data_IF_163918613430
#
_entry.id   IF_163918613430
#
_cell.length_a   1.000
_cell.length_b   1.000
_cell.length_c   1.000
_cell.angle_alpha   90.00
_cell.angle_beta   90.00
_cell.angle_gamma   90.00
#
_symmetry.space_group_name_H-M   'P 1'
#
loop_
_entity.id
_entity.type
_entity.pdbx_description
1 polymer ?
#
# COMPACT_ATOMS: atom_id res chain seq x y z
N UNK A 1 16.40 -71.27 71.05
CA UNK A 1 15.64 -70.97 71.75
C UNK A 1 15.75 -69.02 71.38
N UNK A 2 14.66 -68.68 71.58
CA UNK A 2 14.70 -66.98 71.12
C UNK A 2 15.98 -66.14 69.81
N UNK A 3 15.03 -65.79 69.02
CA UNK A 3 13.95 -64.77 69.65
C UNK A 3 13.71 -63.46 68.71
N UNK A 4 13.38 -62.67 67.63
CA UNK A 4 12.42 -62.01 67.00
C UNK A 4 13.18 -60.42 66.68
N UNK A 5 12.97 -59.77 65.43
CA UNK A 5 12.45 -58.38 65.80
C UNK A 5 13.28 -57.04 65.23
N UNK A 6 13.57 -56.24 64.53
CA UNK A 6 12.63 -55.51 63.83
C UNK A 6 13.26 -54.59 62.98
N UNK A 7 12.23 -54.32 62.06
CA UNK A 7 12.18 -52.77 60.83
C UNK A 7 13.46 -52.72 60.00
N UNK A 8 12.97 -53.04 59.04
CA UNK A 8 12.63 -51.44 57.37
C UNK A 8 13.45 -50.16 57.58
N UNK A 9 14.04 -49.65 56.69
CA UNK A 9 13.40 -48.95 55.72
C UNK A 9 14.25 -49.08 54.22
N UNK A 10 14.17 -49.11 53.66
CA UNK A 10 13.90 -48.82 51.80
C UNK A 10 14.53 -47.30 51.53
N UNK A 11 15.54 -47.57 50.88
CA UNK A 11 15.55 -45.84 50.08
C UNK A 11 16.40 -46.36 48.50
N UNK A 12 15.58 -46.51 47.41
CA UNK A 12 15.84 -46.62 46.11
C UNK A 12 16.85 -45.16 45.73
N UNK A 13 17.86 -45.32 45.64
CA UNK A 13 18.86 -44.77 45.20
C UNK A 13 18.52 -44.40 43.66
N UNK A 14 17.37 -43.42 43.40
CA UNK A 14 17.22 -43.09 42.31
C UNK A 14 17.81 -42.10 41.23
N UNK A 15 18.47 -42.18 40.17
CA UNK A 15 19.31 -41.60 39.56
C UNK A 15 18.09 -40.03 38.74
N UNK A 16 18.18 -39.06 39.89
CA UNK A 16 17.50 -37.86 39.35
C UNK A 16 18.56 -37.74 37.91
N UNK A 17 18.50 -37.92 36.61
CA UNK A 17 18.94 -37.74 35.30
C UNK A 17 17.86 -36.45 35.54
N UNK A 18 17.98 -34.77 35.91
CA UNK A 18 17.75 -33.51 35.07
C UNK A 18 17.93 -33.93 33.61
N UNK A 19 16.57 -33.89 33.24
CA UNK A 19 16.36 -33.81 31.94
C UNK A 19 16.28 -32.23 32.00
N UNK A 20 17.42 -31.40 31.42
CA UNK A 20 17.57 -30.35 30.61
C UNK A 20 16.80 -30.23 29.29
N UNK A 21 15.52 -30.43 29.30
CA UNK A 21 14.84 -30.30 27.98
C UNK A 21 14.90 -28.41 27.76
N UNK A 22 16.00 -28.28 26.76
CA UNK A 22 16.50 -27.58 26.02
C UNK A 22 14.98 -27.47 25.17
N UNK A 23 14.06 -27.08 25.67
CA UNK A 23 12.77 -26.17 24.67
C UNK A 23 13.63 -25.08 23.74
N UNK A 24 14.17 -25.91 22.45
CA UNK A 24 14.91 -24.97 21.48
C UNK A 24 13.39 -23.99 21.31
N UNK A 25 13.62 -22.76 21.03
CA UNK A 25 12.65 -21.63 20.78
C UNK A 25 11.64 -21.99 19.71
N UNK A 26 10.41 -22.96 19.64
CA UNK A 26 9.80 -23.18 18.63
C UNK A 26 9.63 -21.89 18.02
N UNK A 27 10.69 -21.96 16.36
CA UNK A 27 10.67 -21.08 16.02
C UNK A 27 9.35 -20.83 15.38
N UNK A 28 8.96 -19.81 15.65
CA UNK A 28 7.41 -19.28 14.73
C UNK A 28 7.90 -19.50 13.52
N UNK A 29 6.83 -20.35 12.84
CA UNK A 29 6.46 -20.61 11.20
C UNK A 29 6.93 -19.88 10.75
N UNK A 30 8.21 -19.84 9.17
CA UNK A 30 8.55 -19.26 8.76
C UNK A 30 7.13 -18.80 8.00
N UNK A 31 6.53 -17.73 7.35
CA UNK A 31 5.22 -17.02 6.95
C UNK A 31 4.80 -17.98 5.40
N UNK A 32 6.11 -18.57 4.69
CA UNK A 32 6.08 -18.77 3.53
C UNK A 32 5.45 -20.32 3.81
N UNK A 33 5.77 -21.07 4.90
CA UNK A 33 5.54 -22.20 5.38
C UNK A 33 4.17 -22.44 6.13
N UNK A 34 3.40 -20.86 6.57
CA UNK A 34 2.48 -20.95 7.12
C UNK A 34 1.44 -20.76 5.88
N UNK A 35 1.54 -20.24 4.75
CA UNK A 35 1.31 -19.82 3.43
C UNK A 35 1.18 -21.22 2.73
N UNK A 36 2.11 -21.83 2.51
CA UNK A 36 2.23 -23.49 2.21
C UNK A 36 1.21 -24.49 2.65
N UNK A 37 1.05 -24.21 4.00
CA UNK A 37 -0.23 -25.32 4.71
C UNK A 37 -1.66 -24.77 4.71
N UNK A 38 -1.80 -23.60 4.19
CA UNK A 38 -3.28 -23.38 3.71
C UNK A 38 -3.73 -24.41 2.88
N UNK A 39 -5.04 -24.98 3.34
CA UNK A 39 -5.83 -25.45 2.44
C UNK A 39 -6.35 -24.81 1.44
N UNK A 40 -6.57 -26.17 0.44
CA UNK A 40 -7.29 -25.18 -0.86
C UNK A 40 -8.81 -24.82 -0.43
N UNK A 41 -9.56 -24.34 -1.54
CA UNK A 41 -10.79 -23.86 -1.64
C UNK A 41 -11.45 -25.13 -1.42
N UNK A 42 -12.78 -25.45 -0.60
CA UNK A 42 -13.54 -24.65 -0.54
C UNK A 42 -13.31 -23.93 1.31
N UNK A 43 -11.96 -24.08 1.92
CA UNK A 43 -11.34 -23.63 2.83
C UNK A 43 -11.18 -22.37 2.97
N UNK A 44 -11.17 -21.19 4.00
CA UNK A 44 -10.69 -20.13 3.98
C UNK A 44 -9.24 -20.21 5.02
N UNK A 45 -7.93 -19.55 5.09
CA UNK A 45 -7.25 -20.19 5.31
C UNK A 45 -6.83 -18.13 6.53
N UNK A 46 -6.83 -18.32 7.71
CA UNK A 46 -6.04 -17.08 8.23
C UNK A 46 -4.27 -17.45 8.80
N UNK A 47 -3.71 -16.25 8.22
CA UNK A 47 -1.97 -16.53 8.21
C UNK A 47 -2.15 -15.59 9.82
N UNK A 48 -1.47 -15.65 10.96
CA UNK A 48 -1.43 -14.98 12.32
C UNK A 48 -0.35 -14.71 12.46
N UNK A 49 0.69 -13.73 12.05
CA UNK A 49 2.07 -13.47 12.48
C UNK A 49 2.09 -13.26 13.85
N UNK A 50 0.99 -13.28 15.32
CA UNK A 50 1.49 -13.18 16.53
C UNK A 50 1.99 -12.02 16.65
N UNK A 51 1.95 -10.61 15.94
CA UNK A 51 2.59 -9.58 16.19
C UNK A 51 4.66 -9.52 16.55
N UNK A 52 5.10 -10.56 15.88
CA UNK A 52 6.49 -11.50 15.51
C UNK A 52 6.85 -10.07 14.19
N UNK A 53 8.29 -10.29 14.13
CA UNK A 53 9.28 -10.08 13.23
C UNK A 53 9.98 -11.00 12.49
N UNK A 54 9.52 -11.55 10.89
CA UNK A 54 9.88 -12.18 10.46
C UNK A 54 10.50 -11.72 8.96
N UNK A 55 11.70 -12.20 8.85
CA UNK A 55 12.88 -11.69 7.63
C UNK A 55 12.33 -12.43 7.03
N UNK A 56 11.77 -12.28 5.61
CA UNK A 56 11.93 -12.85 4.52
C UNK A 56 12.75 -12.44 3.22
N UNK A 57 12.71 -13.99 2.38
CA UNK A 57 14.07 -13.93 1.46
C UNK A 57 13.22 -14.14 0.05
N UNK A 58 12.10 -14.23 0.03
CA UNK A 58 11.34 -14.83 -1.13
C UNK A 58 10.02 -14.37 -0.86
N UNK A 59 9.39 -13.88 -2.00
CA UNK A 59 8.21 -13.22 -2.08
C UNK A 59 6.79 -14.20 -1.87
N UNK A 60 6.20 -13.30 -0.47
CA UNK A 60 5.23 -14.52 -0.55
C UNK A 60 4.39 -14.27 -1.23
N UNK A 61 3.47 -15.89 -1.57
CA UNK A 61 2.87 -15.55 -2.56
C UNK A 61 0.95 -15.56 -2.09
N UNK A 62 0.23 -14.76 -1.95
CA UNK A 62 -1.16 -14.67 -0.92
C UNK A 62 -2.80 -14.75 -2.29
N UNK A 63 -3.12 -15.85 -1.94
CA UNK A 63 -4.87 -15.20 -2.75
C UNK A 63 -5.65 -14.27 -2.09
N UNK A 64 -5.70 -13.99 -2.83
CA UNK A 64 -7.30 -12.63 -2.29
C UNK A 64 -8.29 -13.61 -2.39
N UNK A 65 -8.79 -14.59 -2.73
CA UNK A 65 -10.34 -15.02 -2.60
C UNK A 65 -10.01 -16.01 -1.12
N UNK A 66 -9.14 -16.51 -1.27
CA UNK A 66 -8.82 -17.69 0.13
C UNK A 66 -8.17 -17.36 1.27
N UNK A 67 -7.00 -16.76 1.12
CA UNK A 67 -6.08 -15.82 2.63
C UNK A 67 -6.56 -14.75 2.73
N UNK A 68 -6.48 -14.48 4.03
CA UNK A 68 -6.03 -13.57 5.06
C UNK A 68 -4.80 -13.54 5.56
N UNK A 69 -3.68 -12.34 5.69
CA UNK A 69 -3.16 -12.30 6.27
C UNK A 69 -2.83 -10.97 7.41
N UNK A 70 -2.21 -11.25 8.67
CA UNK A 70 -2.79 -10.31 9.51
C UNK A 70 -1.62 -10.45 11.08
N UNK A 71 -1.07 -9.15 11.68
CA UNK A 71 -0.68 -8.79 12.84
C UNK A 71 0.87 -9.17 12.70
N UNK A 72 1.47 -8.76 11.89
CA UNK A 72 3.07 -9.02 12.27
C UNK A 72 3.73 -7.96 11.41
N UNK A 73 5.27 -8.02 11.78
CA UNK A 73 6.69 -7.45 10.95
C UNK A 73 6.77 -7.99 10.11
N UNK A 74 6.93 -7.80 9.02
CA UNK A 74 8.01 -8.30 7.42
C UNK A 74 9.11 -7.61 7.15
N UNK A 75 10.32 -8.03 7.47
CA UNK A 75 11.53 -7.46 7.09
C UNK A 75 11.68 -8.29 6.18
N UNK A 76 11.59 -7.62 4.79
CA UNK A 76 11.90 -7.65 2.94
C UNK A 76 13.55 -7.38 2.98
N UNK A 77 14.33 -7.06 3.86
CA UNK A 77 15.62 -6.10 3.13
C UNK A 77 16.18 -7.09 2.63
N UNK A 78 16.19 -9.07 2.66
CA UNK A 78 17.09 -9.96 2.13
C UNK A 78 16.09 -10.22 0.76
N UNK A 79 15.28 -9.74 0.22
CA UNK A 79 14.89 -9.74 -1.37
C UNK A 79 15.83 -9.27 -2.32
N UNK A 80 16.20 -10.24 -3.01
CA UNK A 80 16.37 -10.17 -4.62
C UNK A 80 16.06 -8.91 -5.39
N UNK A 81 16.73 -8.15 -6.13
CA UNK A 81 16.27 -6.95 -6.60
C UNK A 81 14.83 -7.47 -7.89
N UNK A 82 14.31 -6.58 -7.88
CA UNK A 82 12.48 -6.81 -8.15
C UNK A 82 11.84 -7.28 -8.29
N UNK A 83 12.06 -8.33 -7.19
CA UNK A 83 11.33 -9.12 -6.16
C UNK A 83 10.65 -8.45 -5.62
N UNK A 84 9.12 -9.03 -5.90
CA UNK A 84 8.03 -8.28 -4.76
C UNK A 84 7.96 -8.62 -3.22
N UNK A 85 8.20 -8.13 -1.92
CA UNK A 85 7.70 -9.13 -1.07
C UNK A 85 6.55 -9.89 -0.93
N UNK A 86 5.31 -9.22 -1.28
CA UNK A 86 4.10 -10.12 -1.24
C UNK A 86 3.22 -9.65 -2.57
N UNK A 87 3.23 -10.77 -3.18
CA UNK A 87 2.49 -10.86 -4.87
C UNK A 87 0.72 -11.28 -4.35
N UNK A 88 0.20 -10.57 -4.47
CA UNK A 88 -1.58 -10.99 -4.76
C UNK A 88 -1.90 -11.67 -5.67
N UNK A 89 -2.45 -12.47 -5.59
CA UNK A 89 -2.78 -12.94 -7.38
C UNK A 89 -3.69 -14.24 -7.19
N UNK A 90 -4.90 -14.32 -7.57
CA UNK A 90 -5.94 -15.63 -7.82
C UNK A 90 -5.38 -16.04 -9.00
N UNK A 91 -4.58 -16.06 -9.53
CA UNK A 91 -3.92 -17.17 -10.73
C UNK A 91 -4.00 -18.45 -9.89
N UNK A 92 -4.51 -19.39 -10.61
CA UNK A 92 -4.19 -20.99 -10.32
C UNK A 92 -5.36 -21.82 -10.79
N UNK A 93 -5.33 -22.88 -11.19
CA UNK A 93 -6.20 -23.96 -11.32
C UNK A 93 -7.30 -24.31 -9.99
N UNK A 94 -8.68 -24.42 -9.56
CA UNK A 94 -9.32 -24.54 -8.77
C UNK A 94 -9.91 -23.64 -7.80
N UNK A 95 -9.54 -22.29 -8.03
CA UNK A 95 -9.51 -20.89 -7.24
C UNK A 95 -11.30 -20.80 -7.57
N UNK A 96 -12.00 -20.25 -6.84
CA UNK A 96 -12.82 -19.50 -7.12
C UNK A 96 -13.41 -18.54 -7.63
N UNK A 97 -14.38 -17.81 -8.29
CA UNK A 97 -14.75 -16.57 -8.96
C UNK A 97 -14.66 -15.72 -8.17
N UNK A 98 -14.10 -14.62 -9.06
CA UNK A 98 -14.25 -13.41 -7.48
C UNK A 98 -15.73 -13.22 -6.72
N UNK A 99 -16.83 -13.12 -7.76
CA UNK A 99 -18.08 -13.17 -7.15
C UNK A 99 -18.76 -14.20 -5.65
N UNK A 100 -17.86 -15.43 -6.23
CA UNK A 100 -18.25 -16.48 -5.53
C UNK A 100 -18.12 -16.56 -3.92
N UNK A 101 -16.82 -15.38 -3.72
CA UNK A 101 -16.11 -15.62 -2.44
C UNK A 101 -16.25 -13.69 -1.60
N UNK A 102 -16.00 -13.72 -0.23
CA UNK A 102 -16.02 -12.03 0.41
C UNK A 102 -14.46 -11.92 0.11
N UNK A 103 -14.80 -10.62 0.58
CA UNK A 103 -13.25 -10.16 0.39
C UNK A 103 -12.26 -10.39 1.54
N UNK A 104 -11.29 -10.92 1.55
CA UNK A 104 -10.34 -10.60 2.06
C UNK A 104 -8.92 -9.58 2.90
N UNK A 105 -8.24 -10.01 3.27
CA UNK A 105 -7.42 -8.65 4.26
C UNK A 105 -6.07 -8.74 4.39
N UNK A 106 -5.44 -7.85 3.95
CA UNK A 106 -3.66 -8.09 4.81
C UNK A 106 -4.25 -6.59 5.84
N UNK A 107 -4.45 -6.69 6.94
CA UNK A 107 -4.83 -6.23 8.41
C UNK A 107 -3.37 -6.34 9.21
N UNK A 108 -3.09 -5.11 9.32
CA UNK A 108 -2.02 -4.67 10.96
C UNK A 108 -0.15 -5.38 10.48
N UNK A 109 -0.12 -5.02 9.66
CA UNK A 109 1.10 -5.36 9.01
C UNK A 109 1.97 -4.31 8.68
N UNK A 110 3.43 -4.06 9.29
CA UNK A 110 4.31 -3.74 8.97
C UNK A 110 5.17 -4.40 8.37
N UNK A 111 5.70 -3.67 6.59
CA UNK A 111 6.38 -4.33 5.98
C UNK A 111 7.68 -3.12 5.28
N UNK A 112 9.06 -3.56 5.65
CA UNK A 112 10.06 -3.23 5.25
C UNK A 112 10.92 -3.42 4.28
N UNK A 113 11.34 -2.90 3.23
CA UNK A 113 11.94 -3.70 2.65
C UNK A 113 13.52 -2.97 2.19
N UNK A 114 13.96 -3.36 0.68
CA UNK A 114 15.12 -2.62 0.35
C UNK A 114 14.91 -2.01 -1.35
N UNK A 115 15.48 -0.83 -1.71
CA UNK A 115 15.45 -0.04 -2.68
C UNK A 115 15.03 -0.59 -4.02
N UNK A 116 15.54 -1.71 -4.19
CA UNK A 116 15.75 -1.95 -5.42
C UNK A 116 14.60 -3.33 -5.03
N UNK A 117 14.21 -3.83 -4.59
CA UNK A 117 12.49 -4.76 -4.40
C UNK A 117 11.28 -3.72 -4.38
N UNK A 118 9.81 -4.80 -4.66
CA UNK A 118 8.91 -4.04 -4.87
C UNK A 118 8.07 -4.56 -3.36
N UNK A 119 7.24 -3.57 -2.86
CA UNK A 119 6.61 -4.05 -1.52
C UNK A 119 5.52 -4.81 -1.75
N UNK A 120 4.20 -4.69 -1.84
CA UNK A 120 2.84 -5.25 -2.14
C UNK A 120 2.71 -5.32 -3.70
N UNK A 121 2.40 -6.45 -4.38
CA UNK A 121 1.82 -6.23 -5.75
C UNK A 121 0.94 -7.06 -6.18
N UNK A 122 -0.30 -6.53 -6.28
CA UNK A 122 -1.51 -6.83 -6.81
C UNK A 122 -1.86 -6.75 -8.27
N UNK A 123 -1.39 -8.18 -8.72
CA UNK A 123 -1.43 -8.95 -10.16
C UNK A 123 -2.12 -10.42 -10.12
N UNK A 124 -2.50 -10.12 -11.64
CA UNK A 124 -2.65 -11.34 -12.13
C UNK A 124 -2.08 -11.33 -13.35
N UNK A 125 -1.49 -12.45 -13.78
CA UNK A 125 -0.60 -12.59 -14.95
C UNK A 125 -0.99 -13.26 -16.07
N UNK A 126 -2.21 -13.75 -15.80
CA UNK A 126 -2.99 -14.82 -16.81
C UNK A 126 -3.95 -13.80 -17.02
N UNK A 127 -4.02 -12.95 -18.33
CA UNK A 127 -4.75 -12.45 -18.83
C UNK A 127 -6.06 -12.36 -19.03
N UNK A 128 -6.43 -14.10 -19.57
CA UNK A 128 -7.80 -14.38 -19.39
C UNK A 128 -8.28 -15.15 -18.11
N UNK A 129 -7.78 -14.45 -16.53
CA UNK A 129 -8.45 -14.65 -15.55
C UNK A 129 -9.22 -13.98 -15.37
N UNK A 130 -10.52 -13.97 -15.29
CA UNK A 130 -12.01 -13.18 -15.09
C UNK A 130 -11.72 -13.08 -13.08
N UNK A 131 -10.59 -13.29 -12.55
CA UNK A 131 -10.82 -13.51 -11.22
C UNK A 131 -10.42 -11.71 -10.41
N UNK A 132 -10.72 -11.38 -9.59
CA UNK A 132 -10.04 -10.42 -8.72
C UNK A 132 -8.53 -10.46 -8.19
N UNK A 133 -7.34 -9.58 -8.49
CA UNK A 133 -5.94 -9.99 -7.72
C UNK A 133 -6.21 -9.09 -6.57
N UNK A 134 -7.38 -7.72 -5.87
CA UNK A 134 -7.54 -6.92 -4.96
C UNK A 134 -7.74 -7.98 -4.05
N UNK A 135 -7.14 -7.12 -2.66
CA UNK A 135 -7.52 -7.91 -1.34
C UNK A 135 -7.28 -6.49 -0.58
N UNK A 136 -8.59 -6.36 0.19
CA UNK A 136 -8.28 -5.22 1.17
C UNK A 136 -6.90 -5.15 1.85
N UNK A 137 -6.70 -4.01 1.99
CA UNK A 137 -5.90 -3.32 2.88
C UNK A 137 -6.18 -2.36 4.32
N UNK A 138 -5.44 -3.38 5.47
CA UNK A 138 -6.31 -2.35 6.75
C UNK A 138 -5.07 -2.02 7.48
N UNK A 139 -5.14 -0.62 7.96
CA UNK A 139 -3.90 -0.88 8.98
C UNK A 139 -2.31 -1.09 8.86
N UNK A 140 -1.93 -0.72 7.42
CA UNK A 140 -0.66 -1.46 6.49
C UNK A 140 0.10 -0.17 6.98
N UNK A 141 1.21 -0.72 6.92
CA UNK A 141 2.78 0.44 6.83
C UNK A 141 3.57 -0.44 5.74
N UNK A 142 4.34 0.27 4.87
CA UNK A 142 4.85 -0.39 3.95
C UNK A 142 5.86 0.91 3.64
N UNK A 143 7.46 0.35 3.85
CA UNK A 143 8.58 1.40 3.70
C UNK A 143 10.03 0.85 3.21
N UNK A 144 10.80 1.47 1.84
CA UNK A 144 11.65 1.12 2.11
C UNK A 144 11.89 0.60 0.64
N UNK A 145 11.01 0.36 0.12
CA UNK A 145 11.11 -0.44 -1.49
C UNK A 145 11.56 1.07 -2.60
N UNK A 146 11.09 -0.10 -4.08
CA UNK A 146 11.23 0.62 -4.88
C UNK A 146 9.94 1.07 -5.35
N UNK A 147 9.21 0.28 -5.20
CA UNK A 147 7.76 0.86 -5.43
C UNK A 147 6.88 0.03 -3.92
N UNK A 148 6.38 1.12 -3.40
CA UNK A 148 5.73 0.41 -2.19
C UNK A 148 4.63 -0.62 -2.44
N UNK A 149 3.70 0.11 -3.22
CA UNK A 149 2.40 -0.88 -3.70
C UNK A 149 2.42 -0.55 -5.21
N UNK A 150 2.67 -1.60 -6.06
CA UNK A 150 1.54 -1.68 -7.06
C UNK A 150 0.26 -2.28 -7.60
N UNK A 151 -0.34 -1.59 -8.30
CA UNK A 151 -1.78 -1.80 -8.86
C UNK A 151 -1.55 -2.33 -10.58
N UNK A 152 -1.74 -4.11 -10.52
CA UNK A 152 -1.33 -4.93 -11.83
C UNK A 152 -2.87 -5.20 -12.64
N UNK A 153 -3.03 -6.01 -12.89
CA UNK A 153 -4.30 -6.42 -14.30
C UNK A 153 -5.13 -6.92 -12.98
N UNK A 154 -6.24 -7.21 -13.44
CA UNK A 154 -7.40 -7.61 -12.35
C UNK A 154 -7.62 -6.94 -11.14
N UNK A 155 -7.07 -5.83 -10.98
CA UNK A 155 -7.32 -4.99 -9.60
C UNK A 155 -8.01 -3.70 -9.53
N UNK A 156 -9.34 -4.20 -9.33
CA UNK A 156 -10.57 -3.28 -9.51
C UNK A 156 -11.31 -3.46 -8.23
N UNK A 157 -12.35 -2.46 -8.02
CA UNK A 157 -13.44 -2.55 -7.06
C UNK A 157 -12.91 -2.71 -6.04
N UNK A 158 -11.98 -2.09 -5.34
CA UNK A 158 -11.65 -2.44 -3.61
C UNK A 158 -11.09 -1.50 -3.36
N UNK A 159 -10.66 -1.46 -1.69
CA UNK A 159 -10.50 -0.13 -0.83
C UNK A 159 -8.90 -0.78 0.05
N UNK A 160 -8.84 0.76 0.38
CA UNK A 160 -7.06 0.82 1.63
C UNK A 160 -7.56 1.41 2.47
N UNK A 161 -7.59 0.92 3.81
CA UNK A 161 -7.99 2.35 4.34
C UNK A 161 -6.91 2.16 5.57
N UNK A 162 -6.47 3.07 6.55
CA UNK A 162 -5.75 3.48 7.04
C UNK A 162 -4.06 3.29 6.53
N UNK A 163 -3.87 3.17 5.28
CA UNK A 163 -2.69 2.91 5.00
C UNK A 163 -1.31 3.93 4.62
N UNK A 164 -0.15 3.51 5.23
CA UNK A 164 1.07 4.44 4.94
C UNK A 164 1.78 3.64 3.93
N UNK A 165 2.51 4.56 2.84
CA UNK A 165 3.57 3.78 2.08
C UNK A 165 4.39 5.21 1.63
N UNK A 166 5.62 4.98 2.72
CA UNK A 166 6.68 5.95 2.63
C UNK A 166 7.93 5.33 2.46
N UNK A 167 9.27 6.74 2.61
CA UNK A 167 10.52 5.84 2.21
C UNK A 167 10.86 5.16 1.24
N UNK A 168 9.64 5.54 -0.33
CA UNK A 168 10.40 4.86 -1.06
C UNK A 168 10.76 5.61 -2.30
N UNK A 169 11.17 4.62 -3.78
CA UNK A 169 11.70 5.32 -4.20
C UNK A 169 9.87 6.34 -5.21
N UNK A 170 9.13 5.07 -5.71
CA UNK A 170 8.01 5.08 -5.36
C UNK A 170 7.02 5.07 -4.34
N UNK A 171 5.93 5.73 -4.21
CA UNK A 171 4.90 4.81 -3.06
C UNK A 171 3.99 4.06 -4.07
N UNK A 172 2.57 4.56 -4.31
CA UNK A 172 1.73 4.14 -5.10
C UNK A 172 2.28 4.12 -6.41
N UNK A 173 2.14 2.58 -7.45
CA UNK A 173 2.60 2.17 -9.21
C UNK A 173 1.04 1.86 -9.61
N UNK A 174 0.82 2.09 -10.69
CA UNK A 174 -0.44 1.26 -11.55
C UNK A 174 0.68 1.15 -12.60
N UNK A 175 0.63 -0.14 -13.19
CA UNK A 175 1.21 -0.67 -14.38
C UNK A 175 0.52 -0.49 -15.00
N UNK A 176 1.56 0.67 -16.61
CA UNK A 176 1.03 0.38 -17.94
C UNK A 176 0.26 -0.60 -18.44
N UNK A 177 -0.84 -0.51 -19.24
CA UNK A 177 -1.56 -1.64 -20.13
C UNK A 177 -2.13 -2.67 -19.22
N UNK A 178 -2.40 -2.26 -18.27
CA UNK A 178 -3.16 -3.28 -17.34
C UNK A 178 -4.60 -3.86 -18.00
N UNK A 179 -4.81 -5.34 -17.78
CA UNK A 179 -5.74 -5.71 -18.41
C UNK A 179 -6.82 -5.74 -17.11
N UNK A 180 -8.12 -5.19 -17.52
CA UNK A 180 -9.25 -5.65 -16.61
C UNK A 180 -9.47 -4.89 -15.35
N UNK A 181 -8.69 -3.82 -15.42
CA UNK A 181 -8.60 -3.22 -13.91
C UNK A 181 -8.46 -1.51 -14.29
N UNK A 182 -8.57 -0.87 -12.77
CA UNK A 182 -8.20 0.39 -12.72
C UNK A 182 -9.92 0.73 -12.31
N UNK A 183 -11.01 0.12 -12.13
CA UNK A 183 -12.84 0.28 -12.01
C UNK A 183 -12.07 0.76 -10.61
N UNK A 184 -12.92 1.98 -9.93
CA UNK A 184 -13.45 2.37 -9.14
C UNK A 184 -12.77 1.85 -7.53
N UNK A 185 -11.14 2.17 -7.62
CA UNK A 185 -9.87 2.04 -6.47
C UNK A 185 -10.18 3.24 -5.17
N UNK A 186 -10.64 2.75 -4.31
CA UNK A 186 -10.72 3.35 -3.06
C UNK A 186 -9.72 3.46 -1.97
N UNK A 187 -9.35 5.00 -1.66
CA UNK A 187 -8.45 5.51 -0.90
C UNK A 187 -8.63 5.75 0.24
N UNK A 188 -8.59 5.51 1.76
CA UNK A 188 -9.44 5.77 2.43
C UNK A 188 -8.05 5.98 3.84
N UNK A 189 -7.86 6.87 4.25
CA UNK A 189 -7.19 7.88 5.28
C UNK A 189 -5.54 7.23 5.05
N UNK A 190 -5.43 7.34 3.46
CA UNK A 190 -4.42 6.79 3.09
C UNK A 190 -3.15 7.63 2.63
N UNK A 191 -2.35 7.91 3.53
CA UNK A 191 -1.00 8.43 3.99
C UNK A 191 0.32 8.22 2.86
N UNK A 192 0.66 8.80 1.63
CA UNK A 192 1.55 8.90 0.91
C UNK A 192 2.58 9.60 0.97
N UNK A 193 3.81 9.45 1.64
CA UNK A 193 5.07 10.79 2.09
C UNK A 193 6.54 9.83 2.16
N UNK A 194 7.34 11.28 1.97
CA UNK A 194 8.40 10.99 2.12
C UNK A 194 9.03 10.32 0.86
N UNK A 195 8.49 9.94 -0.25
CA UNK A 195 8.72 9.28 -1.05
C UNK A 195 9.31 9.70 -2.66
N UNK A 196 10.16 9.86 -3.03
CA UNK A 196 10.85 10.67 -4.34
C UNK A 196 9.75 10.37 -5.52
N UNK A 197 8.84 9.57 -5.86
CA UNK A 197 7.76 10.17 -5.84
C UNK A 197 6.48 9.31 -5.48
N UNK A 198 5.74 10.38 -4.70
CA UNK A 198 4.35 9.95 -4.09
C UNK A 198 3.41 8.52 -4.76
N UNK A 199 3.20 9.26 -6.00
CA UNK A 199 2.04 8.59 -7.03
C UNK A 199 2.49 8.31 -8.38
N UNK A 200 2.52 7.45 -8.98
CA UNK A 200 2.85 7.35 -10.56
C UNK A 200 1.77 6.34 -11.16
N UNK A 201 0.79 6.80 -11.67
CA UNK A 201 -0.12 6.23 -12.34
C UNK A 201 0.42 6.51 -14.19
N UNK A 202 1.24 5.25 -14.48
CA UNK A 202 1.21 4.92 -15.53
C UNK A 202 -0.30 3.98 -16.32
N UNK A 203 -0.69 3.65 -15.29
CA UNK A 203 -2.00 2.46 -16.10
C UNK A 203 -3.14 3.16 -15.81
N UNK A 204 -3.48 4.45 -15.84
CA UNK A 204 -4.90 5.46 -16.08
C UNK A 204 -5.94 4.88 -15.06
N UNK A 205 -5.76 4.37 -13.75
CA UNK A 205 -6.41 3.60 -13.36
C UNK A 205 -7.35 4.81 -12.45
N UNK A 206 -8.45 4.94 -12.37
CA UNK A 206 -9.44 5.05 -11.38
C UNK A 206 -9.06 5.58 -9.88
N UNK A 207 -8.67 6.68 -9.45
CA UNK A 207 -8.43 6.32 -8.24
C UNK A 207 -9.20 7.66 -7.43
N UNK A 208 -9.71 6.96 -6.09
CA UNK A 208 -11.05 8.16 -5.20
C UNK A 208 -10.17 7.94 -3.49
N UNK A 209 -9.79 9.24 -3.33
CA UNK A 209 -9.32 9.75 -2.00
C UNK A 209 -9.61 9.83 -1.75
N UNK A 210 -9.87 9.32 -0.22
CA UNK A 210 -11.01 10.20 1.03
C UNK A 210 -10.51 10.21 2.21
N UNK A 211 -9.71 11.55 2.49
CA UNK A 211 -9.19 12.19 3.87
C UNK A 211 -7.97 11.28 3.78
N UNK A 212 -7.28 11.29 3.04
CA UNK A 212 -5.45 11.18 2.29
C UNK A 212 -4.93 12.38 2.53
N UNK A 213 -3.50 11.45 2.73
CA UNK A 213 -2.36 12.44 2.81
C UNK A 213 -1.44 12.47 1.75
N UNK A 214 -0.73 13.60 0.91
CA UNK A 214 0.19 12.92 -0.30
C UNK A 214 1.62 14.19 0.28
N UNK A 215 2.23 13.65 1.53
CA UNK A 215 3.05 15.09 2.29
C UNK A 215 4.62 14.23 1.79
N UNK A 216 5.43 15.82 1.70
CA UNK A 216 6.38 15.53 1.47
C UNK A 216 7.41 14.96 0.15
N UNK A 217 6.44 14.27 -0.52
CA UNK A 217 7.12 13.44 -1.70
C UNK A 217 8.08 14.68 -2.82
N UNK A 218 9.04 14.51 -2.89
CA UNK A 218 10.15 14.62 -3.90
C UNK A 218 9.21 15.48 -5.25
N UNK A 219 8.41 14.48 -5.31
CA UNK A 219 7.05 14.69 -6.87
C UNK A 219 6.02 14.12 -6.10
N UNK A 220 5.32 14.53 -6.26
CA UNK A 220 3.71 14.35 -5.90
C UNK A 220 2.96 13.19 -6.56
N UNK A 221 2.73 13.63 -7.57
CA UNK A 221 2.03 12.90 -8.46
C UNK A 221 2.18 12.66 -9.92
N UNK A 222 1.88 11.63 -10.73
CA UNK A 222 1.94 11.50 -11.97
C UNK A 222 0.56 11.48 -12.32
N UNK A 223 -0.59 11.68 -12.86
CA UNK A 223 -1.77 11.30 -13.27
C UNK A 223 -1.70 11.20 -14.36
N UNK A 224 -2.56 10.01 -14.99
CA UNK A 224 -2.73 9.96 -15.84
C UNK A 224 -4.17 9.14 -16.38
N UNK A 225 -5.35 9.27 -15.30
CA UNK A 225 -6.41 8.44 -14.88
C UNK A 225 -7.23 9.45 -13.91
N UNK A 226 -8.54 9.17 -13.76
CA UNK A 226 -9.36 9.95 -13.04
C UNK A 226 -9.29 9.77 -11.75
N UNK A 227 -8.96 11.34 -10.90
CA UNK A 227 -8.71 10.96 -9.60
C UNK A 227 -9.86 12.39 -8.75
N UNK A 228 -10.23 11.54 -7.75
CA UNK A 228 -11.30 12.01 -7.11
C UNK A 228 -10.44 12.25 -5.61
N UNK A 229 -10.25 13.61 -5.40
CA UNK A 229 -9.24 14.28 -4.08
C UNK A 229 -9.64 14.45 -2.90
N UNK A 230 -10.08 13.86 -2.19
CA UNK A 230 -10.10 14.50 -0.38
C UNK A 230 -8.92 14.23 0.49
N UNK A 231 -7.95 15.12 1.03
CA UNK A 231 -6.88 14.89 1.64
C UNK A 231 -5.95 16.15 2.10
N UNK A 232 -5.09 15.75 2.08
CA UNK A 232 -3.97 16.94 2.26
C UNK A 232 -2.52 16.72 1.40
N UNK A 233 -2.23 17.60 0.98
CA UNK A 233 -1.19 17.90 0.21
C UNK A 233 0.01 18.77 1.12
N UNK A 234 0.81 18.27 1.67
CA UNK A 234 2.16 18.88 2.19
C UNK A 234 3.19 19.03 1.41
N UNK A 235 4.16 19.79 0.35
CA UNK A 235 5.37 19.95 0.14
C UNK A 235 6.64 21.23 0.41
N UNK A 236 7.27 20.40 0.36
CA UNK A 236 8.37 22.01 0.31
C UNK A 236 8.26 23.01 -0.91
N UNK A 237 9.09 23.98 -1.14
CA UNK A 237 8.57 25.11 -2.14
C UNK A 237 9.31 24.20 -3.23
N UNK A 238 8.74 24.25 -3.97
CA UNK A 238 9.29 23.00 -5.40
C UNK A 238 10.08 23.91 -6.34
N UNK A 239 10.97 22.89 -6.98
CA UNK A 239 11.63 23.74 -8.01
C UNK A 239 10.79 23.17 -9.54
N UNK A 240 9.79 22.20 -9.43
CA UNK A 240 9.55 21.65 -10.39
C UNK A 240 7.89 20.99 -10.33
N UNK A 241 7.24 21.49 -11.25
CA UNK A 241 6.02 20.77 -10.76
C UNK A 241 5.58 19.89 -10.24
N UNK A 242 4.53 19.81 -8.85
CA UNK A 242 4.69 19.13 -7.80
C UNK A 242 3.77 17.68 -8.66
N UNK A 243 2.49 18.20 -9.49
CA UNK A 243 1.71 17.13 -10.00
C UNK A 243 2.30 17.57 -11.49
N UNK A 244 1.66 16.36 -12.41
CA UNK A 244 1.85 16.14 -13.37
C UNK A 244 0.46 14.96 -13.86
N UNK A 245 -0.75 15.87 -14.71
CA UNK A 245 -1.27 15.14 -15.85
C UNK A 245 -0.95 14.82 -17.15
N UNK A 246 -1.14 13.25 -17.56
CA UNK A 246 -0.70 12.84 -19.01
C UNK A 246 -1.99 12.19 -19.05
N UNK A 247 -2.21 12.38 -20.59
CA UNK A 247 -2.69 11.55 -21.81
C UNK A 247 -2.44 10.16 -21.79
N UNK A 248 -2.76 9.21 -22.03
CA UNK A 248 -2.70 7.92 -22.46
C UNK A 248 -3.10 7.56 -23.56
N UNK A 249 -2.88 6.83 -24.67
CA UNK A 249 -3.85 6.26 -25.87
C UNK A 249 -4.43 5.97 -25.47
N UNK A 250 -6.08 5.90 -26.10
CA UNK A 250 -7.00 5.35 -26.01
C UNK A 250 -7.89 4.71 -24.60
N UNK A 251 -6.94 5.97 -24.02
CA UNK A 251 -7.49 6.40 -22.40
C UNK A 251 -8.26 7.42 -22.00
N UNK A 252 -9.25 7.65 -21.23
CA UNK A 252 -9.61 9.18 -20.28
C UNK A 252 -8.32 9.68 -20.00
N UNK A 253 -8.50 10.74 -20.30
CA UNK A 253 -6.93 11.60 -19.61
C UNK A 253 -6.53 12.29 -18.43
N UNK A 254 -5.30 12.42 -17.61
CA UNK A 254 -5.43 12.05 -16.70
C UNK A 254 -5.88 13.60 -15.84
N UNK A 255 -6.82 13.42 -14.84
CA UNK A 255 -8.03 14.45 -14.89
C UNK A 255 -7.60 14.40 -12.66
N UNK A 256 -7.79 15.62 -12.20
CA UNK A 256 -7.60 15.77 -11.18
C UNK A 256 -8.97 17.07 -10.42
N UNK A 257 -9.45 16.15 -9.44
CA UNK A 257 -10.90 16.84 -9.17
C UNK A 257 -10.59 17.02 -7.82
N UNK A 258 -10.77 18.24 -7.14
CA UNK A 258 -10.20 18.17 -5.31
C UNK A 258 -11.83 18.71 -4.60
N UNK A 259 -11.46 17.90 -3.51
CA UNK A 259 -12.40 18.79 -2.65
C UNK A 259 -11.99 19.87 -1.71
N UNK A 260 -13.72 20.61 -0.68
CA UNK A 260 -13.02 21.82 -0.17
C UNK A 260 -11.97 21.43 1.14
N UNK A 261 -11.35 22.53 1.64
CA UNK A 261 -10.23 22.19 2.44
C UNK A 261 -9.33 20.99 2.87
N UNK A 262 -8.79 20.65 0.86
CA UNK A 262 -8.30 19.51 1.25
C UNK A 262 -6.71 19.94 0.65
N UNK A 263 -6.60 20.70 0.42
CA UNK A 263 -5.40 21.45 -0.24
C UNK A 263 -4.55 22.63 0.62
N UNK A 264 -3.54 22.26 1.14
CA UNK A 264 -2.49 23.76 1.66
C UNK A 264 -0.83 23.10 1.73
N UNK A 265 -0.36 23.90 0.31
CA UNK A 265 0.97 24.00 0.00
C UNK A 265 1.35 24.64 1.00
N UNK A 266 2.37 24.47 2.27
CA UNK A 266 3.30 24.87 2.46
C UNK A 266 4.36 24.93 2.89
N UNK A 267 5.40 25.73 2.63
CA UNK A 267 6.77 25.39 3.34
C UNK A 267 6.88 26.27 5.01
N UNK A 268 7.28 25.02 5.57
CA UNK A 268 8.02 25.53 7.12
C UNK A 268 6.41 26.06 8.21
N UNK A 269 6.00 25.66 8.58
CA UNK A 269 5.02 25.50 10.31
C UNK A 269 3.94 26.60 10.50
N UNK A 270 4.01 28.18 9.50
CA UNK A 270 3.77 29.57 9.60
C UNK A 270 2.32 29.44 8.67
N UNK A 271 1.99 28.40 8.19
CA UNK A 271 0.44 28.42 7.27
C UNK A 271 0.71 28.99 5.78
N UNK A 272 2.00 29.94 5.92
CA UNK A 272 1.96 30.53 4.68
C UNK A 272 2.38 29.95 3.53
N UNK A 273 2.04 30.14 2.00
CA UNK A 273 2.66 29.72 0.61
C UNK A 273 3.70 30.78 0.79
N UNK A 274 5.02 30.50 0.19
CA UNK A 274 6.54 30.63 0.31
C UNK A 274 6.84 30.84 -1.26
N UNK A 275 6.28 29.96 -2.37
CA UNK A 275 6.72 29.79 -3.54
C UNK A 275 5.31 29.71 -4.39
N UNK A 276 5.24 29.89 -5.96
CA UNK A 276 4.04 29.81 -7.14
C UNK A 276 3.91 27.98 -6.57
N UNK A 277 3.27 27.29 -6.72
CA UNK A 277 2.74 26.27 -7.21
C UNK A 277 1.51 26.11 -8.76
N UNK A 278 2.06 25.22 -9.15
CA UNK A 278 1.51 24.90 -10.53
C UNK A 278 1.53 23.42 -10.86
N UNK A 279 0.10 23.10 -11.49
CA UNK A 279 0.14 21.55 -12.06
C UNK A 279 0.60 21.71 -13.31
N UNK A 280 1.47 20.76 -14.15
CA UNK A 280 1.55 20.93 -15.53
C UNK A 280 0.73 19.43 -16.00
N UNK A 281 0.40 19.89 -16.94
CA UNK A 281 -0.23 19.02 -18.46
C UNK A 281 0.60 19.33 -19.72
N UNK A 282 0.43 17.88 -19.87
CA UNK A 282 0.83 17.77 -21.59
C UNK A 282 -0.29 17.65 -22.59
N UNK A 283 -1.30 17.70 -22.15
CA UNK A 283 -2.29 17.09 -22.95
C UNK A 283 -3.86 18.48 -22.55
N UNK A 284 -4.57 18.97 -23.86
CA UNK A 284 -5.71 19.40 -23.44
C UNK A 284 -6.75 18.89 -23.31
N UNK A 285 -6.51 17.39 -23.48
CA UNK A 285 -7.62 16.77 -22.69
C UNK A 285 -8.31 15.92 -21.22
N UNK A 286 -6.47 16.46 -20.83
CA UNK A 286 -6.14 16.65 -19.05
C UNK A 286 -7.68 17.68 -18.56
N UNK A 287 -7.69 17.63 -17.57
CA UNK A 287 -8.51 18.60 -16.53
C UNK A 287 -8.41 18.59 -14.95
N UNK A 288 -8.49 19.48 -14.59
CA UNK A 288 -8.03 20.11 -12.92
C UNK A 288 -9.52 21.10 -13.04
N UNK A 289 -10.19 19.98 -11.01
CA UNK A 289 -11.16 21.02 -10.49
C UNK A 289 -10.39 21.73 -9.27
N UNK A 290 -10.59 23.00 -9.12
CA UNK A 290 -10.57 23.42 -8.03
C UNK A 290 -11.39 23.73 -6.68
N UNK A 291 -11.77 23.34 -5.57
CA UNK A 291 -12.75 24.00 -4.68
C UNK A 291 -12.70 25.62 -4.29
N UNK A 292 -13.94 26.30 -4.04
CA UNK A 292 -13.83 27.52 -3.57
C UNK A 292 -12.35 27.74 -2.21
N UNK A 293 -12.24 27.08 -1.60
CA UNK A 293 -11.40 27.22 -0.30
C UNK A 293 -10.45 25.88 -0.65
N UNK A 294 -9.09 26.74 -1.38
CA UNK A 294 -7.92 26.36 -1.50
C UNK A 294 -7.09 26.74 -0.89
N UNK A 295 -6.20 26.40 -0.06
CA UNK A 295 -4.97 27.18 0.92
C UNK A 295 -3.69 27.15 0.38
N UNK A 296 -2.87 28.32 0.35
CA UNK A 296 -1.48 27.56 -0.40
C UNK A 296 -0.93 27.61 -1.38
N UNK A 297 -2.23 28.08 -2.58
CA UNK A 297 -1.70 27.85 -4.06
C UNK A 297 -1.97 29.73 -3.93
N UNK A 298 -0.34 30.66 -4.09
CA UNK A 298 -0.06 31.49 -4.95
C UNK A 298 0.36 31.11 -5.96
N UNK A 299 0.18 32.33 -7.05
CA UNK A 299 0.61 31.97 -8.50
C UNK A 299 0.03 33.95 -9.20
N UNK A 300 1.21 34.62 -9.37
CA UNK A 300 0.71 35.40 -10.11
C UNK A 300 0.67 35.06 -11.81
N UNK A 301 1.30 33.58 -12.19
CA UNK A 301 0.86 33.43 -13.53
C UNK A 301 0.30 32.12 -12.99
N UNK A 302 -0.57 31.75 -13.77
CA UNK A 302 -1.84 30.39 -13.68
C UNK A 302 -1.60 29.40 -12.66
N UNK A 303 -2.62 28.64 -11.78
CA UNK A 303 -2.11 27.22 -10.87
C UNK A 303 -1.71 26.22 -11.49
N UNK A 304 -2.24 26.65 -13.19
CA UNK A 304 -1.68 25.29 -14.57
C UNK A 304 -0.67 25.87 -15.48
N UNK A 305 0.15 24.83 -15.44
CA UNK A 305 1.07 24.77 -16.62
C UNK A 305 0.71 24.10 -17.74
N UNK A 306 -0.08 24.40 -19.10
CA UNK A 306 -0.18 23.40 -20.32
C UNK A 306 -1.70 23.52 -20.55
N UNK A 307 -2.26 23.12 -21.42
CA UNK A 307 -3.04 23.18 -22.44
C UNK A 307 -4.65 22.23 -21.82
N UNK A 308 -4.14 21.98 -20.40
CA UNK A 308 -5.39 21.94 -19.54
C UNK A 308 -6.52 22.50 -19.00
N UNK A 309 -7.63 22.81 -19.10
CA UNK A 309 -8.88 23.52 -18.61
C UNK A 309 -8.71 23.28 -17.01
N UNK A 310 -8.87 24.58 -16.83
CA UNK A 310 -9.17 24.52 -15.12
C UNK A 310 -10.38 25.34 -14.60
N UNK A 311 -11.25 24.21 -14.02
CA UNK A 311 -12.68 24.38 -13.84
C UNK A 311 -12.45 24.71 -12.18
N UNK A 312 -13.69 25.04 -11.67
CA UNK A 312 -13.84 26.16 -10.14
C UNK A 312 -13.09 27.01 -10.14
N UNK A 313 -13.38 27.97 -9.25
CA UNK A 313 -13.49 29.38 -9.00
C UNK A 313 -11.81 29.56 -8.13
N UNK A 314 -11.87 30.09 -10.09
CA UNK A 314 -10.62 30.99 -9.63
C UNK A 314 -10.46 32.28 -8.99
N UNK A 315 -10.91 31.67 -7.46
CA UNK A 315 -10.96 33.84 -7.04
C UNK A 315 -9.76 33.97 -6.71
N UNK A 316 -9.61 35.38 -7.17
CA UNK A 316 -8.71 36.76 -6.76
C UNK A 316 -8.14 36.53 -5.23
N UNK A 317 -7.00 36.51 -5.29
CA UNK A 317 -5.84 36.00 -4.38
C UNK A 317 -6.61 36.59 -2.70
N UNK A 318 -7.03 35.19 -2.68
CA UNK A 318 -7.17 35.85 -0.83
C UNK A 318 -6.58 36.49 0.20
N UNK A 319 -6.02 37.83 0.49
CA UNK A 319 -5.53 38.54 1.47
C UNK A 319 -6.32 39.33 3.05
N UNK A 320 -5.69 38.49 3.43
CA UNK A 320 -6.24 38.12 4.95
C UNK A 320 -5.42 39.70 5.63
N UNK A 321 -6.63 40.37 6.03
CA UNK A 321 -5.94 41.73 7.03
C UNK A 321 -5.54 40.98 8.02
#
# INVERSE_FOLDING_TARGET
MTGNFLKVFAVSSAILAVFLILSAPAYAADPARMIAACPAWPAHCEINLKGEVYKIQHTLHLNPLTMRLTNGVLDASGLPDGEPAILVSSDGSGQPESYDTAANSIDHIVLTGQPKADGIVLDNRNDDNIRTSAITLENVSISGFRRGLTFGSHVYVFGLSHVQIHNSATGLYTIPNAVDAGERITLEDVNVFNNALGVDDEGGMELDWLGSRLDYNTMTAVISGLWSFDGHIEISPPHTPPIRLHALVGQPAGSLFMTAGSFVIVSQSDGKASSDYWVQSDSPYSAIQFPAHTYGVRGKIAVMNGPAPVYGPALPAFTPN
#
